data_IF_806205341414
#
_entry.id   IF_806205341414
#
_cell.length_a   1.000
_cell.length_b   1.000
_cell.length_c   1.000
_cell.angle_alpha   90.00
_cell.angle_beta   90.00
_cell.angle_gamma   90.00
#
_symmetry.space_group_name_H-M   'P 1'
#
loop_
_entity.id
_entity.type
_entity.pdbx_description
1 polymer ?
#
# COMPACT_ATOMS: atom_id res chain seq x y z
N UNK A 1 33.00 -2.37 16.55
CA UNK A 1 32.88 -3.83 16.65
C UNK A 1 31.49 -4.49 16.65
N UNK A 2 30.47 -4.98 15.66
CA UNK A 2 29.62 -5.15 15.88
C UNK A 2 28.81 -6.67 15.73
N UNK A 3 28.48 -7.08 16.39
CA UNK A 3 27.68 -8.33 16.19
C UNK A 3 26.04 -8.20 16.46
N UNK A 4 25.60 -9.01 15.76
CA UNK A 4 23.69 -9.13 15.66
C UNK A 4 23.33 -10.96 15.06
N UNK A 5 22.37 -11.14 15.99
CA UNK A 5 21.73 -12.39 15.77
C UNK A 5 20.30 -12.29 15.41
N UNK A 6 19.86 -12.96 14.42
CA UNK A 6 18.51 -12.78 14.60
C UNK A 6 17.88 -14.09 14.21
N UNK A 7 16.69 -14.34 14.67
CA UNK A 7 15.74 -15.38 15.11
C UNK A 7 15.31 -15.75 13.53
N UNK A 8 14.98 -14.53 12.84
CA UNK A 8 14.13 -14.58 11.90
C UNK A 8 14.83 -13.69 10.71
N UNK A 9 16.14 -13.85 10.19
CA UNK A 9 16.98 -13.32 9.24
C UNK A 9 16.26 -12.75 7.72
N UNK A 10 15.62 -13.65 7.63
CA UNK A 10 14.54 -13.84 6.25
C UNK A 10 13.51 -12.68 6.29
N UNK A 11 12.86 -12.62 7.22
CA UNK A 11 11.83 -11.10 7.02
C UNK A 11 12.42 -9.67 7.56
N UNK A 12 14.12 -9.67 8.20
CA UNK A 12 14.57 -8.83 8.00
C UNK A 12 15.00 -8.66 6.91
N UNK A 13 15.50 -9.03 5.78
CA UNK A 13 15.77 -8.78 4.18
C UNK A 13 14.83 -8.73 3.50
N UNK A 14 13.39 -9.40 3.88
CA UNK A 14 12.57 -9.07 3.31
C UNK A 14 12.34 -7.12 3.45
N UNK A 15 12.01 -6.98 4.79
CA UNK A 15 12.13 -5.46 5.14
C UNK A 15 13.08 -4.65 4.44
N UNK A 16 14.29 -4.57 4.70
CA UNK A 16 15.24 -4.27 3.82
C UNK A 16 14.99 -4.11 2.71
N UNK A 17 14.95 -5.30 1.64
CA UNK A 17 14.13 -5.13 0.57
C UNK A 17 13.18 -4.06 -0.04
N UNK A 18 11.98 -4.51 0.62
CA UNK A 18 10.80 -3.31 0.45
C UNK A 18 11.11 -1.99 0.99
N UNK A 19 12.84 -1.19 1.04
CA UNK A 19 12.51 0.19 1.71
C UNK A 19 13.51 0.14 1.11
N UNK A 20 14.86 -0.51 0.79
CA UNK A 20 15.91 0.26 0.23
C UNK A 20 15.97 0.85 -1.42
N UNK A 21 14.73 0.94 -1.88
CA UNK A 21 14.97 2.20 -3.09
C UNK A 21 13.66 3.23 -2.54
N UNK A 22 13.51 3.40 -1.46
CA UNK A 22 12.91 4.84 -1.05
C UNK A 22 13.96 5.53 -0.47
N UNK A 23 14.33 5.02 0.43
CA UNK A 23 15.03 5.37 1.54
C UNK A 23 16.70 5.19 1.57
N UNK A 24 17.48 6.46 1.16
CA UNK A 24 18.95 6.22 0.94
C UNK A 24 19.60 5.70 2.45
N UNK A 25 19.48 6.66 3.26
CA UNK A 25 19.44 6.61 4.73
C UNK A 25 18.57 6.27 5.59
N UNK A 26 18.68 5.80 6.73
CA UNK A 26 17.89 5.99 7.43
C UNK A 26 18.48 5.63 9.16
N UNK A 27 17.95 6.01 10.19
CA UNK A 27 18.15 5.45 11.36
C UNK A 27 17.29 4.71 12.06
N UNK A 28 17.71 3.37 12.48
CA UNK A 28 17.15 2.59 13.19
C UNK A 28 16.87 2.54 14.82
N UNK A 29 15.74 2.79 15.27
CA UNK A 29 15.83 2.74 16.81
C UNK A 29 15.22 1.72 17.24
N UNK A 30 16.82 1.20 18.01
CA UNK A 30 16.52 -0.15 18.47
C UNK A 30 15.80 -0.17 20.05
N UNK A 31 14.72 -0.56 20.49
CA UNK A 31 14.59 -0.72 21.89
C UNK A 31 13.82 -2.01 21.82
N UNK A 32 14.05 -1.90 23.70
CA UNK A 32 13.47 -3.05 24.39
C UNK A 32 11.98 -3.65 23.48
N UNK A 33 11.21 -2.81 23.04
CA UNK A 33 9.71 -2.95 22.57
C UNK A 33 10.04 -3.04 21.28
N UNK A 34 11.24 -3.75 20.56
CA UNK A 34 11.81 -4.01 19.14
C UNK A 34 12.53 -3.02 18.21
N UNK A 35 12.41 -2.73 16.61
CA UNK A 35 13.10 -1.96 16.14
C UNK A 35 12.38 -1.18 15.22
N UNK A 36 11.94 0.38 15.39
CA UNK A 36 11.23 1.31 14.69
C UNK A 36 12.37 1.98 13.86
N UNK A 37 11.79 2.14 12.64
CA UNK A 37 12.49 3.13 11.04
C UNK A 37 10.70 3.71 10.89
N UNK A 38 10.89 5.75 10.78
CA UNK A 38 10.40 6.34 10.49
C UNK A 38 10.92 7.70 9.73
N UNK A 39 10.42 8.06 8.57
CA UNK A 39 10.46 8.74 7.83
C UNK A 39 9.93 10.18 7.41
N UNK A 40 8.75 10.17 8.35
CA UNK A 40 7.33 11.42 8.21
C UNK A 40 6.99 11.55 9.51
N UNK A 41 6.62 12.62 10.32
CA UNK A 41 6.02 12.96 11.21
C UNK A 41 4.20 12.41 11.11
N UNK A 42 3.99 11.79 12.41
CA UNK A 42 3.54 10.73 12.88
C UNK A 42 1.64 11.42 12.61
N UNK A 43 1.31 10.89 11.43
CA UNK A 43 -0.24 11.23 10.87
C UNK A 43 -0.84 10.44 11.46
N UNK A 44 -0.64 9.45 13.13
CA UNK A 44 -1.35 8.28 13.71
C UNK A 44 -2.94 8.98 14.01
N UNK A 45 -3.34 10.05 13.80
CA UNK A 45 -5.15 10.39 14.48
C UNK A 45 -5.90 10.49 12.31
N UNK A 46 -5.45 9.78 11.92
CA UNK A 46 -5.84 10.32 10.54
C UNK A 46 -7.36 9.64 10.31
N UNK A 47 -8.72 10.49 10.02
CA UNK A 47 -9.61 9.63 9.62
C UNK A 47 -10.31 9.20 7.91
N UNK A 48 -9.92 7.55 8.13
CA UNK A 48 -9.61 7.58 6.96
C UNK A 48 -11.33 6.98 6.07
N UNK A 49 -11.85 7.54 5.17
CA UNK A 49 -12.74 7.10 4.61
C UNK A 49 -13.61 6.32 3.92
N UNK A 50 -12.27 5.38 3.41
CA UNK A 50 -12.46 3.75 2.75
C UNK A 50 -10.94 3.25 3.21
N UNK A 51 -11.06 2.27 3.84
CA UNK A 51 -10.59 1.01 4.20
C UNK A 51 -10.39 -0.21 3.19
N UNK A 52 -10.05 -0.25 2.82
CA UNK A 52 -9.96 -1.70 1.43
C UNK A 52 -8.28 -2.78 2.01
N UNK A 53 -8.96 -4.17 2.67
CA UNK A 53 -8.04 -5.28 2.51
C UNK A 53 -8.30 -5.94 1.50
N UNK A 54 -7.19 -6.87 1.12
CA UNK A 54 -7.39 -7.27 -0.38
C UNK A 54 -6.09 -8.45 -0.29
N UNK A 55 -6.38 -9.35 -1.14
CA UNK A 55 -4.56 -10.18 -1.43
C UNK A 55 -3.44 -9.26 -1.39
N UNK A 56 -2.44 -9.51 -1.14
CA UNK A 56 -0.96 -8.50 -1.41
C UNK A 56 -0.79 -8.51 -2.90
N UNK A 57 -0.99 -9.78 -3.06
CA UNK A 57 -0.30 -10.20 -4.47
C UNK A 57 -1.50 -9.84 -5.75
N UNK A 58 -2.51 -9.32 -5.67
CA UNK A 58 -3.43 -8.70 -6.35
C UNK A 58 -3.19 -7.53 -6.30
N UNK A 59 -3.04 -6.88 -5.25
CA UNK A 59 -2.63 -5.50 -5.50
C UNK A 59 -1.09 -4.94 -6.41
N UNK A 60 0.10 -6.12 -5.75
CA UNK A 60 0.92 -6.02 -6.80
C UNK A 60 0.28 -6.64 -8.22
N UNK A 61 -0.58 -7.53 -8.56
CA UNK A 61 -0.64 -7.55 -10.10
C UNK A 61 -1.27 -6.51 -10.52
N UNK A 62 -2.27 -5.74 -10.30
CA UNK A 62 -3.06 -4.54 -10.60
C UNK A 62 -2.04 -3.03 -10.63
N UNK A 63 -0.77 -2.91 -10.26
CA UNK A 63 -0.23 -2.07 -10.35
C UNK A 63 0.98 -2.23 -11.19
N UNK A 64 1.15 -3.61 -11.48
CA UNK A 64 2.04 -3.62 -12.66
C UNK A 64 1.58 -3.57 -13.72
N UNK A 65 0.34 -4.38 -13.82
CA UNK A 65 -0.91 -4.54 -15.62
C UNK A 65 -1.33 -2.93 -15.89
N UNK A 66 -1.27 -1.73 -14.86
CA UNK A 66 -2.13 -0.52 -14.99
C UNK A 66 -0.72 0.23 -15.24
N UNK A 67 0.91 -0.17 -15.04
CA UNK A 67 1.81 0.27 -15.31
C UNK A 67 2.17 -0.25 -16.77
N UNK A 68 1.98 -0.89 -17.72
CA UNK A 68 1.88 -0.85 -18.62
C UNK A 68 0.87 0.19 -19.73
N UNK A 69 0.07 1.00 -19.16
CA UNK A 69 -1.01 1.64 -19.22
C UNK A 69 -0.37 3.59 -19.48
N UNK A 70 -0.13 3.44 -18.39
CA UNK A 70 0.07 5.03 -17.89
C UNK A 70 0.77 5.06 -16.72
N UNK A 71 1.48 6.15 -16.14
CA UNK A 71 1.83 6.42 -14.79
C UNK A 71 1.39 6.55 -13.18
N UNK A 72 -0.02 6.69 -13.66
CA UNK A 72 -0.86 7.32 -12.76
C UNK A 72 -2.09 6.16 -12.33
N UNK A 73 -2.11 6.02 -11.57
CA UNK A 73 -3.73 5.20 -11.26
C UNK A 73 -5.02 6.22 -10.29
N UNK A 74 -6.04 6.58 -10.71
CA UNK A 74 -7.13 6.69 -10.19
C UNK A 74 -7.54 5.85 -8.65
N UNK A 75 -7.77 5.72 -8.01
CA UNK A 75 -8.28 4.39 -7.09
C UNK A 75 -9.81 5.15 -6.41
N UNK A 76 -10.91 4.94 -7.11
CA UNK A 76 -12.21 5.29 -6.76
C UNK A 76 -12.80 4.14 -5.94
N UNK A 77 -13.20 4.62 -4.50
CA UNK A 77 -14.00 3.89 -3.99
C UNK A 77 -15.60 4.09 -3.58
N UNK A 78 -16.74 3.40 -4.54
CA UNK A 78 -17.78 3.59 -4.40
C UNK A 78 -18.73 2.34 -3.75
N UNK A 79 -20.04 2.49 -3.80
CA UNK A 79 -21.03 1.56 -3.33
C UNK A 79 -20.87 0.12 -3.91
N UNK A 80 -20.45 0.17 -4.68
CA UNK A 80 -20.47 -1.23 -5.69
C UNK A 80 -18.77 -1.60 -5.85
N UNK A 81 -17.73 -1.28 -5.30
CA UNK A 81 -16.12 -1.50 -4.82
C UNK A 81 -15.66 -0.51 -5.06
N UNK A 82 -14.08 -1.13 -5.52
CA UNK A 82 -13.08 -0.23 -5.68
C UNK A 82 -12.79 -0.20 -7.26
N UNK A 83 -12.51 0.58 -8.04
CA UNK A 83 -11.75 0.36 -9.16
C UNK A 83 -10.42 1.20 -9.61
N UNK A 84 -9.81 0.80 -9.99
CA UNK A 84 -8.20 1.17 -10.38
C UNK A 84 -8.50 1.56 -12.08
N UNK A 85 -8.04 2.73 -12.23
CA UNK A 85 -8.14 3.16 -13.56
C UNK A 85 -6.66 3.91 -14.00
N UNK A 86 -6.48 3.52 -14.87
CA UNK A 86 -5.05 4.02 -15.68
C UNK A 86 -5.31 4.78 -17.29
N UNK A 87 -4.72 5.66 -17.43
CA UNK A 87 -5.05 6.12 -18.83
C UNK A 87 -3.91 7.12 -18.97
N UNK A 88 -3.24 6.15 -20.34
CA UNK A 88 -2.32 6.60 -21.06
C UNK A 88 -2.31 6.80 -22.74
N UNK A 89 -1.18 6.76 -23.75
CA UNK A 89 -1.51 6.90 -24.77
C UNK A 89 -1.96 5.60 -25.57
N UNK A 90 -1.90 4.66 -25.45
CA UNK A 90 -2.43 3.39 -25.75
C UNK A 90 -4.16 3.01 -25.18
N UNK A 91 -4.61 3.83 -24.27
CA UNK A 91 -6.22 3.97 -24.00
C UNK A 91 -6.12 3.61 -22.85
N UNK A 92 -7.24 3.42 -21.88
CA UNK A 92 -7.27 3.04 -20.52
C UNK A 92 -7.78 2.03 -20.05
N UNK A 93 -6.72 1.36 -19.01
CA UNK A 93 -7.19 -0.07 -18.23
C UNK A 93 -7.64 0.40 -17.45
N UNK A 94 -8.64 -0.71 -16.84
CA UNK A 94 -9.84 -0.26 -15.21
C UNK A 94 -9.69 -2.16 -14.80
N UNK A 95 -9.50 -1.88 -13.60
CA UNK A 95 -9.60 -3.23 -12.71
C UNK A 95 -10.45 -2.66 -11.43
N UNK A 96 -11.43 -3.75 -11.64
CA UNK A 96 -12.70 -3.43 -10.39
C UNK A 96 -12.76 -4.51 -9.56
N UNK A 97 -12.34 -4.67 -8.23
CA UNK A 97 -12.48 -5.06 -6.80
C UNK A 97 -13.98 -5.21 -6.56
N UNK A 98 -14.97 -5.79 -6.30
CA UNK A 98 -15.90 -6.21 -5.41
C UNK A 98 -15.40 -6.94 -4.12
N UNK A 99 -16.21 -6.46 -3.11
CA UNK A 99 -16.42 -7.30 -1.99
C UNK A 99 -16.76 -8.99 -2.24
N UNK A 100 -15.58 -9.73 -1.68
CA UNK A 100 -15.78 -10.63 -1.36
C UNK A 100 -15.07 -11.96 -0.35
N UNK A 101 -15.65 -13.28 0.01
CA UNK A 101 -15.42 -13.66 0.77
C UNK A 101 -15.40 -15.29 0.43
N UNK A 102 -13.82 -15.87 1.27
CA UNK A 102 -13.68 -17.03 0.90
C UNK A 102 -13.21 -17.63 2.41
N UNK A 103 -14.19 -18.54 2.39
CA UNK A 103 -14.19 -19.53 4.51
C UNK A 103 -13.10 -20.22 4.38
N UNK A 104 -12.46 -20.86 3.03
CA UNK A 104 -11.38 -22.00 3.35
C UNK A 104 -10.07 -21.16 3.26
N UNK A 105 -10.05 -20.02 2.49
CA UNK A 105 -8.95 -19.09 2.41
C UNK A 105 -9.06 -17.43 2.86
N UNK A 106 -9.72 -17.58 3.77
CA UNK A 106 -9.77 -15.96 4.34
C UNK A 106 -8.60 -14.59 3.32
N UNK A 107 -7.17 -15.20 3.88
CA UNK A 107 -6.41 -14.08 2.88
C UNK A 107 -6.82 -13.71 1.27
N UNK A 108 -7.18 -14.59 0.73
CA UNK A 108 -7.84 -14.70 -0.96
C UNK A 108 -9.03 -13.74 -0.39
N UNK A 109 -9.72 -12.58 0.30
CA UNK A 109 -10.57 -12.18 -0.11
C UNK A 109 -10.75 -10.71 0.11
N UNK A 110 -11.33 -10.25 -0.30
CA UNK A 110 -11.72 -8.47 -0.22
C UNK A 110 -12.81 -8.03 0.54
N UNK A 111 -11.89 -7.23 1.62
CA UNK A 111 -12.78 -6.33 2.37
C UNK A 111 -13.32 -4.99 1.75
N UNK A 112 -14.25 -4.18 2.06
CA UNK A 112 -14.48 -2.78 1.64
C UNK A 112 -14.80 -2.14 2.80
N UNK A 113 -14.50 -1.54 3.58
CA UNK A 113 -15.54 -0.38 4.64
C UNK A 113 -15.47 0.84 3.95
N UNK A 114 -16.16 1.71 4.04
CA UNK A 114 -16.71 3.09 2.91
C UNK A 114 -17.17 3.97 4.01
N UNK A 115 -17.21 4.86 4.34
CA UNK A 115 -18.25 5.91 5.36
C UNK A 115 -18.54 6.99 4.31
N UNK A 116 -17.43 7.29 3.14
CA UNK A 116 -17.82 8.22 2.49
C UNK A 116 -17.03 7.53 1.04
N UNK A 117 -17.19 8.13 -0.38
CA UNK A 117 -16.59 7.59 -1.18
C UNK A 117 -15.55 8.86 -1.52
N UNK A 118 -14.86 8.31 -2.28
CA UNK A 118 -13.44 8.82 -2.72
C UNK A 118 -12.79 8.36 -3.83
N UNK A 119 -12.14 9.43 -4.58
CA UNK A 119 -11.63 9.01 -6.08
C UNK A 119 -10.29 9.94 -5.93
N UNK A 120 -9.26 9.22 -5.66
CA UNK A 120 -7.67 10.03 -5.89
C UNK A 120 -6.58 9.77 -6.36
N UNK A 121 -6.07 10.18 -7.20
CA UNK A 121 -5.10 10.13 -8.02
C UNK A 121 -3.32 9.34 -7.70
N UNK A 122 -3.03 8.61 -8.09
CA UNK A 122 -1.62 8.15 -7.43
C UNK A 122 -0.15 7.89 -8.37
N UNK A 123 0.86 8.16 -7.93
CA UNK A 123 2.01 7.89 -8.93
C UNK A 123 1.94 5.97 -8.64
N UNK A 124 1.98 5.19 -9.96
CA UNK A 124 2.26 4.10 -10.06
C UNK A 124 3.58 3.63 -9.93
N UNK A 125 4.38 4.33 -10.33
CA UNK A 125 5.83 4.39 -10.02
C UNK A 125 6.12 4.30 -8.22
N UNK A 126 5.33 4.82 -7.47
CA UNK A 126 5.56 4.64 -6.05
C UNK A 126 4.71 3.03 -5.23
N UNK A 127 3.55 2.89 -6.09
CA UNK A 127 2.96 1.88 -5.74
C UNK A 127 3.48 0.10 -5.81
N UNK A 128 4.34 0.09 -7.18
CA UNK A 128 5.55 -0.67 -7.29
C UNK A 128 6.53 -0.65 -6.80
N UNK A 129 6.89 0.19 -6.17
CA UNK A 129 8.06 0.00 -4.73
C UNK A 129 7.34 -0.43 -4.32
N UNK A 130 6.29 -0.31 -3.35
CA UNK A 130 5.14 -0.35 -2.06
C UNK A 130 5.04 -1.91 -1.85
N UNK A 131 4.77 -2.22 -3.62
CA UNK A 131 4.31 -3.93 -3.47
C UNK A 131 5.74 -4.61 -3.49
N UNK A 132 6.99 -4.20 -3.08
CA UNK A 132 7.94 -5.11 -2.88
C UNK A 132 7.90 -5.81 -1.45
N UNK A 133 6.86 -5.29 -0.90
CA UNK A 133 6.30 -5.60 0.60
C UNK A 133 5.71 -6.51 0.54
N UNK A 134 5.20 -7.49 -0.82
CA UNK A 134 4.05 -8.35 -1.26
C UNK A 134 4.81 -9.84 -0.23
N UNK A 135 5.84 -10.31 -0.08
CA UNK A 135 6.50 -11.41 0.12
C UNK A 135 6.29 -11.04 2.14
N UNK A 136 5.85 -10.00 2.65
CA UNK A 136 5.91 -9.80 3.90
C UNK A 136 4.47 -10.34 4.92
N UNK A 137 3.29 -10.33 4.04
CA UNK A 137 1.94 -10.25 4.27
C UNK A 137 1.29 -10.88 3.04
N UNK A 138 0.32 -11.58 3.43
CA UNK A 138 -0.15 -12.41 2.29
C UNK A 138 -1.80 -11.38 2.23
N UNK A 139 -2.03 -9.94 2.76
CA UNK A 139 -2.71 -9.16 2.57
C UNK A 139 -2.31 -7.90 2.66
N UNK A 140 -2.96 -7.16 1.89
CA UNK A 140 -3.07 -5.45 2.09
C UNK A 140 -3.74 -5.25 2.39
N UNK A 141 -3.51 -3.71 3.32
CA UNK A 141 -4.99 -2.82 4.15
C UNK A 141 -4.20 -1.26 2.91
N UNK A 142 -5.24 -0.69 2.32
CA UNK A 142 -5.24 0.79 1.82
C UNK A 142 -6.24 1.09 2.14
N UNK A 143 -5.63 2.69 3.09
CA UNK A 143 -6.41 3.21 3.79
C UNK A 143 -6.24 4.84 3.00
N UNK A 144 -7.75 5.45 2.58
CA UNK A 144 -8.09 6.34 1.70
C UNK A 144 -8.63 7.71 2.56
N UNK A 145 -7.78 8.96 2.00
CA UNK A 145 -9.30 10.21 2.54
C UNK A 145 -8.58 11.16 1.43
N UNK A 146 -9.60 11.83 1.02
CA UNK A 146 -9.15 13.07 0.84
C UNK A 146 -8.17 13.91 1.44
N UNK A 147 -7.03 15.15 0.87
CA UNK A 147 -6.23 15.74 1.32
C UNK A 147 -5.28 15.52 2.22
N UNK A 148 -4.94 13.91 2.34
CA UNK A 148 -4.08 13.54 3.05
C UNK A 148 -3.04 12.30 2.39
N UNK A 149 -1.97 11.75 2.52
CA UNK A 149 -1.34 10.71 1.82
C UNK A 149 -2.33 9.07 2.07
N UNK A 150 -2.68 8.58 0.99
CA UNK A 150 -2.79 6.69 1.26
C UNK A 150 -1.74 6.33 2.09
N UNK A 151 -2.75 5.81 2.52
CA UNK A 151 -1.43 4.30 3.83
C UNK A 151 -1.76 2.92 2.86
N UNK A 152 -0.26 2.14 2.33
CA UNK A 152 -0.38 1.47 2.39
C UNK A 152 0.40 0.70 3.10
N UNK A 153 -0.22 -0.29 3.85
CA UNK A 153 0.03 -1.39 5.04
C UNK A 153 0.27 -2.88 4.51
N UNK A 154 1.16 -3.73 5.07
CA UNK A 154 1.85 -4.88 5.28
C UNK A 154 2.02 -5.10 6.65
N UNK A 155 0.82 -6.23 7.35
CA UNK A 155 1.09 -6.60 8.48
C UNK A 155 1.98 -8.05 8.43
N UNK A 156 3.41 -8.08 9.79
CA UNK A 156 4.11 -8.83 9.29
C UNK A 156 3.62 -9.79 10.49
N UNK A 157 2.91 -10.67 10.79
CA UNK A 157 2.33 -12.03 11.60
C UNK A 157 2.43 -11.18 13.09
N UNK A 158 2.87 -10.77 14.11
CA UNK A 158 2.85 -10.64 14.96
C UNK A 158 3.99 -9.61 15.72
N UNK A 159 4.88 -9.29 14.62
CA UNK A 159 6.03 -8.88 15.04
C UNK A 159 5.92 -7.22 14.45
N UNK A 160 4.88 -6.69 14.01
CA UNK A 160 4.50 -5.86 13.45
C UNK A 160 4.10 -5.09 11.96
N UNK A 161 4.32 -4.23 11.50
CA UNK A 161 3.98 -3.52 10.70
C UNK A 161 4.93 -2.32 9.45
N UNK A 162 4.66 -2.92 7.64
CA UNK A 162 5.76 -2.03 7.50
C UNK A 162 4.32 -0.83 6.56
N UNK A 163 4.39 0.47 7.12
CA UNK A 163 3.39 1.41 6.54
C UNK A 163 3.67 2.17 5.09
N UNK A 164 3.44 2.50 4.03
CA UNK A 164 4.07 3.23 3.41
C UNK A 164 2.69 4.30 3.08
N UNK A 165 3.23 6.11 3.15
CA UNK A 165 2.30 6.62 2.81
C UNK A 165 2.73 7.88 1.18
N UNK A 166 1.75 7.78 0.87
CA UNK A 166 1.73 8.73 -0.03
C UNK A 166 0.90 9.79 -0.87
N UNK A 167 1.35 11.05 -0.83
CA UNK A 167 0.64 12.11 -1.35
C UNK A 167 -0.13 11.54 -2.73
N UNK A 168 -1.36 11.95 -2.97
CA UNK A 168 -1.79 12.24 -3.62
C UNK A 168 -1.20 13.24 -4.79
N UNK A 169 -1.46 12.72 -6.37
CA UNK A 169 -1.49 13.64 -7.47
C UNK A 169 -2.34 14.85 -7.57
N UNK A 170 -1.97 16.11 -7.14
CA UNK A 170 -2.60 17.00 -7.36
C UNK A 170 -3.15 17.40 -9.02
N UNK A 171 -4.71 16.86 -9.19
CA UNK A 171 -4.93 17.91 -10.35
C UNK A 171 -4.95 18.95 -10.66
N UNK A 172 -3.93 19.71 -11.31
CA UNK A 172 -3.94 21.15 -11.76
C UNK A 172 -5.24 21.49 -11.73
N UNK A 173 -5.85 22.06 -11.65
CA UNK A 173 -7.04 22.76 -12.22
C UNK A 173 -7.03 23.21 -12.57
N UNK A 174 -7.44 22.91 -14.39
CA UNK A 174 -7.02 24.06 -15.59
C UNK A 174 -8.29 24.77 -15.71
N UNK A 175 -8.62 26.20 -14.93
CA UNK A 175 -8.92 27.08 -15.52
C UNK A 175 -9.60 27.17 -17.00
#
# INVERSE_FOLDING_TARGET
MFEARLNQADIWKKVIDAIKDLVQEATLDCTENGISLQAMDNAHDTDYKCVIKMPSSELQRICRDLSQIGDSVVISVAKDGVLFSSTGDLGTGNIKLSQSANADKPEESVSIEMNEAVSMTYSLHYFNIFTKATPLSSQVVLSLTENVPAVVEFNIEDLGYIRYYLAPKIEDDAD
#
